data_IF_103125685337
#
_entry.id   IF_103125685337
#
_cell.length_a   1.000
_cell.length_b   1.000
_cell.length_c   1.000
_cell.angle_alpha   90.00
_cell.angle_beta   90.00
_cell.angle_gamma   90.00
#
_symmetry.space_group_name_H-M   'P 1'
#
loop_
_entity.id
_entity.type
_entity.pdbx_description
1 polymer ?
#
# COMPACT_ATOMS: atom_id res chain seq x y z
N UNK A 1 2.61 9.08 29.98
CA UNK A 1 2.04 8.90 29.30
C UNK A 1 1.79 7.56 30.02
N UNK A 2 0.02 7.58 29.58
CA UNK A 2 -0.92 6.71 30.78
C UNK A 2 -0.63 5.28 30.29
N UNK A 3 -0.38 4.05 30.95
CA UNK A 3 -0.36 2.68 30.94
C UNK A 3 -1.83 2.53 30.55
N UNK A 4 -2.13 2.33 29.31
CA UNK A 4 -3.51 1.80 28.45
C UNK A 4 -2.86 0.30 27.85
N UNK A 5 -3.40 -0.78 28.45
CA UNK A 5 -3.03 -1.97 28.15
C UNK A 5 -4.20 -2.86 27.43
N UNK A 6 -3.88 -3.90 26.99
CA UNK A 6 -4.55 -4.91 26.15
C UNK A 6 -5.92 -5.53 27.57
N UNK A 7 -5.63 -5.45 28.60
CA UNK A 7 -6.42 -6.03 29.38
C UNK A 7 -7.30 -4.81 29.84
N UNK A 8 -7.17 -4.13 30.01
CA UNK A 8 -8.15 -2.71 30.01
C UNK A 8 -8.93 -2.27 28.83
N UNK A 9 -8.50 -3.04 27.39
CA UNK A 9 -9.34 -2.27 26.18
C UNK A 9 -10.11 -3.68 25.93
N UNK A 10 -10.02 -5.22 26.74
CA UNK A 10 -10.96 -6.31 27.12
C UNK A 10 -11.53 -5.88 28.02
N UNK A 11 -11.52 -5.70 29.43
CA UNK A 11 -12.73 -4.85 30.18
C UNK A 11 -13.58 -3.82 29.49
N UNK A 12 -13.78 -2.81 28.66
CA UNK A 12 -13.99 -2.02 28.46
C UNK A 12 -14.86 -2.40 27.11
N UNK A 13 -14.38 -3.71 26.49
CA UNK A 13 -15.13 -4.49 25.56
C UNK A 13 -16.48 -5.30 26.42
N UNK A 14 -16.52 -5.69 27.20
CA UNK A 14 -17.33 -6.51 28.39
C UNK A 14 -18.27 -5.53 28.73
N UNK A 15 -18.07 -4.11 29.42
CA UNK A 15 -18.74 -3.58 29.99
C UNK A 15 -19.43 -2.64 28.80
N UNK A 16 -21.12 -2.22 29.08
CA UNK A 16 -21.81 -1.66 28.26
C UNK A 16 -21.42 -2.06 26.48
N UNK A 17 -21.12 -3.53 26.72
CA UNK A 17 -20.63 -4.30 24.88
C UNK A 17 -19.71 -3.29 23.86
N UNK A 18 -19.21 -2.29 24.64
CA UNK A 18 -18.04 -2.20 24.25
C UNK A 18 -18.75 -0.37 23.08
N UNK A 19 -19.68 -0.23 24.08
CA UNK A 19 -20.07 1.78 24.23
C UNK A 19 -19.13 2.59 24.02
N UNK A 20 -18.71 2.10 25.44
CA UNK A 20 -17.33 2.86 26.61
C UNK A 20 -16.22 2.30 25.32
N UNK A 21 -15.89 1.69 25.18
CA UNK A 21 -14.68 1.78 24.44
C UNK A 21 -14.96 2.68 23.05
N UNK A 22 -15.91 2.57 21.92
CA UNK A 22 -16.12 3.42 21.03
C UNK A 22 -16.14 4.59 21.30
N UNK A 23 -16.71 5.35 22.98
CA UNK A 23 -16.90 6.43 22.85
C UNK A 23 -15.40 6.81 22.94
N UNK A 24 -14.49 6.36 23.88
CA UNK A 24 -13.00 6.80 24.52
C UNK A 24 -12.21 6.83 22.81
N UNK A 25 -12.56 6.08 21.74
CA UNK A 25 -11.74 6.34 20.86
C UNK A 25 -12.23 7.38 20.07
N UNK A 26 -13.27 7.42 19.83
CA UNK A 26 -13.48 8.78 18.96
C UNK A 26 -13.35 10.37 20.30
N UNK A 27 -12.94 10.14 21.72
CA UNK A 27 -12.70 11.55 22.24
C UNK A 27 -10.68 11.78 21.99
N UNK A 28 -10.21 10.47 21.65
CA UNK A 28 -8.75 10.08 21.21
C UNK A 28 -8.46 10.85 19.61
N UNK A 29 -9.51 10.59 18.53
CA UNK A 29 -9.78 10.94 17.33
C UNK A 29 -9.53 12.44 17.65
N UNK A 30 -10.80 13.04 18.33
CA UNK A 30 -10.96 14.48 18.03
C UNK A 30 -9.88 15.06 19.09
N UNK A 31 -9.08 14.69 19.95
CA UNK A 31 -8.19 15.30 20.41
C UNK A 31 -6.74 15.37 19.71
N UNK A 32 -7.08 14.55 19.13
CA UNK A 32 -5.76 14.66 17.78
C UNK A 32 -5.95 15.18 16.66
N UNK A 33 -7.11 15.41 16.68
CA UNK A 33 -7.63 16.84 14.93
C UNK A 33 -7.51 17.89 15.95
N UNK A 34 -7.78 18.10 16.56
CA UNK A 34 -7.48 19.72 17.14
C UNK A 34 -6.23 19.85 17.59
N UNK A 35 -5.25 18.66 17.70
CA UNK A 35 -3.77 18.99 17.74
C UNK A 35 -3.06 19.52 16.39
N UNK A 36 -3.77 18.91 15.13
CA UNK A 36 -3.29 19.20 13.83
C UNK A 36 -3.75 20.83 13.19
N UNK A 37 -5.08 20.90 13.83
CA UNK A 37 -5.45 22.29 13.26
C UNK A 37 -4.53 23.57 13.91
N UNK A 38 -3.05 23.30 14.51
CA UNK A 38 -2.15 24.39 14.60
C UNK A 38 -0.91 24.07 13.61
N UNK A 39 -1.03 23.95 12.42
CA UNK A 39 0.06 24.48 11.35
C UNK A 39 0.85 25.35 11.30
N UNK A 40 2.05 25.37 12.11
CA UNK A 40 2.90 26.22 11.90
C UNK A 40 3.49 25.83 10.41
N UNK A 41 2.06 26.91 9.37
CA UNK A 41 2.72 26.19 8.08
C UNK A 41 3.54 27.51 7.66
N UNK A 42 4.84 27.42 7.80
CA UNK A 42 6.09 28.13 6.98
C UNK A 42 5.69 28.55 5.64
N UNK A 43 5.40 29.59 4.92
CA UNK A 43 4.99 29.94 3.95
C UNK A 43 5.80 29.37 3.40
N UNK A 44 4.83 28.78 1.78
CA UNK A 44 6.19 27.77 0.98
C UNK A 44 7.00 28.72 -0.05
N UNK A 45 7.95 28.40 -0.16
CA UNK A 45 9.43 29.05 -0.58
C UNK A 45 8.66 29.83 -1.60
N UNK A 46 9.46 30.97 -2.38
CA UNK A 46 8.84 32.02 -3.53
C UNK A 46 8.91 30.76 -5.15
N UNK A 47 7.96 30.60 -5.62
CA UNK A 47 8.52 30.15 -6.73
C UNK A 47 9.95 30.49 -7.73
N UNK A 48 10.60 29.66 -8.24
CA UNK A 48 12.12 30.45 -9.21
C UNK A 48 11.22 30.64 -10.68
N UNK A 49 12.25 32.00 -11.26
CA UNK A 49 11.44 32.36 -12.26
C UNK A 49 11.63 31.60 -13.53
N UNK A 50 10.27 31.58 -14.11
CA UNK A 50 9.99 30.43 -15.32
C UNK A 50 8.99 29.49 -15.15
N UNK A 51 8.84 29.36 -13.63
CA UNK A 51 8.22 28.04 -13.34
C UNK A 51 6.63 28.05 -13.88
N UNK A 52 6.37 27.41 -14.88
CA UNK A 52 4.47 27.06 -15.22
C UNK A 52 4.14 26.25 -14.13
N UNK A 53 3.06 25.85 -13.74
CA UNK A 53 2.32 24.73 -13.09
C UNK A 53 1.89 23.30 -13.97
N UNK A 54 2.34 22.30 -13.82
CA UNK A 54 2.28 21.31 -14.47
C UNK A 54 3.37 21.55 -15.78
N UNK A 55 4.21 22.05 -15.69
CA UNK A 55 5.35 22.49 -16.98
C UNK A 55 6.23 21.36 -16.25
N UNK A 56 7.36 20.61 -16.64
CA UNK A 56 8.59 19.92 -15.98
C UNK A 56 9.43 20.82 -16.01
N UNK A 57 10.52 20.58 -15.75
CA UNK A 57 12.09 21.68 -15.59
C UNK A 57 12.72 22.00 -16.85
N UNK A 58 13.19 22.90 -17.15
CA UNK A 58 13.97 22.42 -18.65
C UNK A 58 14.73 21.72 -18.57
N UNK A 59 15.16 20.81 -19.64
CA UNK A 59 15.98 19.56 -19.62
C UNK A 59 15.55 18.26 -18.95
N UNK A 60 14.12 18.32 -18.17
CA UNK A 60 13.41 16.89 -18.45
C UNK A 60 12.29 16.97 -18.63
N UNK A 61 11.71 15.40 -19.04
CA UNK A 61 11.13 15.01 -19.49
C UNK A 61 10.01 14.27 -18.99
N UNK A 62 8.55 14.47 -18.62
CA UNK A 62 7.43 13.65 -18.61
C UNK A 62 8.54 11.95 -17.95
N UNK A 63 7.74 11.14 -17.31
CA UNK A 63 8.51 9.27 -17.21
C UNK A 63 7.07 8.68 -18.07
N UNK A 64 8.23 7.74 -18.93
CA UNK A 64 7.11 7.58 -20.24
C UNK A 64 6.13 6.93 -19.75
N UNK A 65 4.77 7.25 -20.76
CA UNK A 65 3.29 6.44 -20.42
C UNK A 65 3.65 5.16 -20.09
N UNK A 66 3.22 4.54 -18.88
CA UNK A 66 3.18 3.34 -18.64
C UNK A 66 2.71 2.68 -20.17
N UNK A 67 3.24 1.00 -20.09
CA UNK A 67 2.87 0.63 -21.47
C UNK A 67 0.98 0.57 -21.27
N UNK A 68 0.31 0.17 -22.54
CA UNK A 68 -1.21 0.04 -22.21
C UNK A 68 -1.35 -0.77 -21.70
N UNK A 69 -2.52 -1.06 -21.21
CA UNK A 69 -3.22 -2.40 -20.29
C UNK A 69 -3.27 -3.07 -21.34
N UNK A 70 -3.24 -4.39 -20.92
CA UNK A 70 -3.82 -5.92 -21.85
C UNK A 70 -5.28 -5.86 -22.17
N UNK A 71 -5.40 -6.30 -23.48
CA UNK A 71 -6.85 -5.96 -24.11
C UNK A 71 -8.04 -7.59 -23.49
N UNK A 72 -8.95 -8.05 -23.32
CA UNK A 72 -9.62 -8.78 -22.62
C UNK A 72 -9.31 -9.87 -23.79
N UNK A 73 -9.17 -9.97 -25.14
CA UNK A 73 -8.53 -11.07 -25.65
C UNK A 73 -7.22 -11.14 -25.47
N UNK A 74 -6.06 -10.62 -25.19
CA UNK A 74 -4.48 -10.80 -24.64
C UNK A 74 -4.80 -11.57 -23.30
N UNK A 75 -5.60 -10.80 -22.33
CA UNK A 75 -5.99 -11.99 -20.76
C UNK A 75 -5.86 -13.49 -21.04
N UNK A 76 -7.12 -13.56 -21.75
CA UNK A 76 -7.56 -14.80 -22.73
C UNK A 76 -6.65 -15.79 -22.96
N UNK A 77 -5.80 -14.93 -24.34
CA UNK A 77 -4.86 -15.94 -24.40
C UNK A 77 -3.85 -16.49 -23.44
N UNK A 78 -3.47 -15.58 -22.33
CA UNK A 78 -2.72 -15.79 -21.73
C UNK A 78 -3.22 -17.07 -20.24
N UNK A 79 -4.51 -17.08 -20.17
CA UNK A 79 -4.78 -17.50 -19.05
C UNK A 79 -5.15 -18.95 -19.84
N UNK A 80 -5.58 -19.34 -21.45
CA UNK A 80 -5.39 -20.59 -21.92
C UNK A 80 -4.13 -21.10 -22.13
N UNK A 81 -2.80 -20.26 -22.39
CA UNK A 81 -1.61 -20.83 -22.57
C UNK A 81 -1.11 -21.67 -21.16
N UNK A 82 -1.32 -20.93 -19.95
CA UNK A 82 -1.09 -21.33 -18.66
C UNK A 82 -1.88 -22.24 -18.21
N UNK A 83 -3.48 -22.44 -18.35
CA UNK A 83 -4.03 -23.82 -18.43
C UNK A 83 -3.73 -24.89 -19.35
N UNK A 84 -2.87 -24.35 -20.34
CA UNK A 84 -2.43 -25.76 -21.07
C UNK A 84 -1.12 -26.04 -20.58
N UNK A 85 -0.33 -25.38 -20.18
CA UNK A 85 1.00 -25.97 -19.25
C UNK A 85 0.40 -26.76 -18.26
N UNK A 86 -0.44 -26.45 -17.49
CA UNK A 86 -1.03 -26.92 -16.04
C UNK A 86 -1.80 -28.25 -16.34
N UNK A 87 -1.98 -28.26 -17.72
CA UNK A 87 -2.72 -29.96 -17.95
C UNK A 87 -1.29 -30.52 -18.91
N UNK A 88 -0.25 -30.06 -19.33
CA UNK A 88 0.75 -30.63 -20.33
C UNK A 88 1.95 -31.13 -19.40
N UNK A 89 1.95 -30.44 -18.01
CA UNK A 89 2.68 -30.92 -17.27
C UNK A 89 2.59 -31.98 -16.02
N UNK A 90 3.59 -32.90 -15.86
CA UNK A 90 3.34 -33.72 -14.40
C UNK A 90 3.71 -32.85 -13.37
N UNK A 91 2.32 -32.11 -12.88
CA UNK A 91 3.03 -31.13 -11.62
C UNK A 91 3.46 -31.25 -10.51
N UNK A 92 3.88 -32.85 -10.41
CA UNK A 92 4.55 -33.32 -8.99
C UNK A 92 5.72 -32.27 -8.43
N UNK A 93 6.35 -31.38 -9.44
CA UNK A 93 7.31 -30.55 -9.16
C UNK A 93 7.01 -29.70 -8.54
N UNK A 94 5.71 -28.61 -9.39
CA UNK A 94 4.74 -27.43 -8.19
C UNK A 94 5.13 -27.40 -7.09
N UNK A 95 5.30 -28.76 -5.66
CA UNK A 95 5.13 -29.09 -5.17
C UNK A 95 6.38 -29.51 -4.30
N UNK A 96 7.50 -29.19 -5.21
CA UNK A 96 8.56 -29.16 -4.46
C UNK A 96 9.03 -27.90 -4.26
N UNK A 97 10.44 -28.09 -3.35
CA UNK A 97 10.92 -26.44 -3.08
C UNK A 97 11.84 -25.66 -4.08
N UNK A 98 10.92 -26.25 -4.97
CA UNK A 98 12.56 -25.32 -6.32
C UNK A 98 12.03 -23.87 -5.90
N UNK A 99 13.41 -23.32 -5.53
CA UNK A 99 13.55 -21.81 -5.48
C UNK A 99 13.18 -21.27 -6.63
N UNK A 100 12.05 -20.20 -6.88
CA UNK A 100 11.52 -19.32 -7.84
C UNK A 100 12.86 -18.46 -8.14
N UNK A 101 13.41 -18.89 -9.45
CA UNK A 101 14.55 -18.26 -10.18
C UNK A 101 14.57 -16.70 -10.33
N UNK A 102 13.47 -15.95 -10.28
CA UNK A 102 13.10 -14.66 -10.24
C UNK A 102 14.26 -13.87 -9.70
N UNK A 103 14.88 -12.81 -10.49
CA UNK A 103 15.71 -12.17 -9.61
C UNK A 103 15.11 -11.11 -7.85
N UNK A 104 13.99 -10.79 -7.83
CA UNK A 104 13.28 -10.74 -6.77
C UNK A 104 13.02 -11.88 -5.92
N UNK A 105 13.03 -12.58 -6.03
CA UNK A 105 12.91 -13.72 -5.15
C UNK A 105 14.37 -14.64 -4.94
N UNK A 106 15.12 -14.74 -5.88
CA UNK A 106 16.94 -14.33 -5.09
C UNK A 106 17.00 -13.46 -4.27
N UNK A 107 16.68 -12.27 -4.54
CA UNK A 107 17.15 -11.40 -3.63
C UNK A 107 16.31 -11.25 -1.94
N UNK A 108 15.12 -11.93 -2.01
CA UNK A 108 14.55 -12.20 -1.23
C UNK A 108 14.88 -13.11 0.08
N UNK A 109 15.82 -14.11 -0.82
CA UNK A 109 16.65 -15.50 0.22
C UNK A 109 17.75 -14.72 0.91
N UNK A 110 18.56 -13.82 0.68
CA UNK A 110 19.89 -12.77 1.00
C UNK A 110 19.63 -12.00 2.26
N UNK A 111 17.96 -12.08 2.43
CA UNK A 111 18.46 -10.82 3.84
C UNK A 111 17.34 -12.59 4.96
#
# INVERSE_FOLDING_TARGET
MTDFDQDDIAAMRQENGGADLKRFMRDQLRAGLQRRDTPTVAAPPPRPPGHRPGTWPSGTSPPEPRPSAHTPAQWGAALNEYRAALMADDHTQLNSDQPCGCVTCQLAKEN
#
